data_IF_420522822936
#
_entry.id   IF_420522822936
#
_cell.length_a   1.000
_cell.length_b   1.000
_cell.length_c   1.000
_cell.angle_alpha   90.00
_cell.angle_beta   90.00
_cell.angle_gamma   90.00
#
_symmetry.space_group_name_H-M   'P 1'
#
loop_
_entity.id
_entity.type
_entity.pdbx_description
1 polymer ?
#
# COMPACT_ATOMS: atom_id res chain seq x y z
N UNK A 1 -2.18 10.74 19.03
CA UNK A 1 -3.00 10.46 17.97
C UNK A 1 -4.44 11.02 18.58
N UNK A 2 -4.74 10.74 19.94
CA UNK A 2 -6.21 11.46 20.56
C UNK A 2 -6.38 12.68 20.10
N UNK A 3 -5.38 13.56 19.56
CA UNK A 3 -5.55 15.43 19.30
C UNK A 3 -6.26 15.35 18.04
N UNK A 4 -5.26 14.61 17.18
CA UNK A 4 -5.55 14.44 15.47
C UNK A 4 -7.11 13.90 15.33
N UNK A 5 -7.32 13.03 16.03
CA UNK A 5 -8.51 12.37 16.03
C UNK A 5 -10.15 13.35 16.29
N UNK A 6 -9.84 14.46 17.55
CA UNK A 6 -10.51 15.54 17.74
C UNK A 6 -10.46 16.86 17.03
N UNK A 7 -9.55 16.99 16.42
CA UNK A 7 -9.31 18.53 15.75
C UNK A 7 -7.95 17.54 14.42
N UNK A 8 -8.76 17.65 13.19
CA UNK A 8 -7.84 16.86 12.12
C UNK A 8 -7.42 18.00 11.44
N UNK A 9 -8.25 19.56 11.43
CA UNK A 9 -8.23 20.60 10.66
C UNK A 9 -6.48 20.71 9.81
N UNK A 10 -5.12 20.43 10.62
CA UNK A 10 -4.21 21.13 10.27
C UNK A 10 -3.71 19.32 8.94
N UNK A 11 -4.05 18.74 9.60
CA UNK A 11 -3.61 17.45 8.42
C UNK A 11 -4.73 17.71 7.39
N UNK A 12 -5.75 17.80 7.38
CA UNK A 12 -6.78 17.92 6.19
C UNK A 12 -5.65 18.96 5.29
N UNK A 13 -5.65 20.41 5.65
CA UNK A 13 -5.03 21.40 5.27
C UNK A 13 -3.35 20.83 4.78
N UNK A 14 -2.83 20.03 5.36
CA UNK A 14 -1.75 19.61 4.86
C UNK A 14 -1.77 18.64 3.63
N UNK A 15 -2.89 17.52 3.84
CA UNK A 15 -3.30 16.94 2.89
C UNK A 15 -3.59 17.68 1.36
N UNK A 16 -4.76 18.59 1.55
CA UNK A 16 -4.72 19.26 0.66
C UNK A 16 -3.97 20.37 -0.45
N UNK A 17 -2.71 20.43 0.05
CA UNK A 17 -1.38 20.80 -0.30
C UNK A 17 -0.63 19.89 -1.19
N UNK A 18 -1.01 19.01 -1.30
CA UNK A 18 -0.72 17.85 -2.32
C UNK A 18 -0.55 18.02 -3.38
N UNK A 19 0.56 17.54 -4.53
CA UNK A 19 0.37 18.18 -5.84
C UNK A 19 -0.62 16.68 -6.57
N UNK A 20 -0.68 16.23 -6.05
CA UNK A 20 -1.76 14.76 -6.83
C UNK A 20 -2.60 13.74 -5.85
N UNK A 21 -3.83 13.43 -6.16
CA UNK A 21 -4.60 12.63 -5.03
C UNK A 21 -3.93 11.21 -5.27
N UNK A 22 -2.62 10.67 -5.77
CA UNK A 22 -1.97 9.48 -5.80
C UNK A 22 -2.20 8.76 -4.35
N UNK A 23 -2.45 7.44 -4.20
CA UNK A 23 -2.37 6.77 -3.15
C UNK A 23 -1.12 6.75 -1.96
N UNK A 24 -0.31 6.44 -3.43
CA UNK A 24 0.94 6.54 -2.73
C UNK A 24 2.22 7.47 -2.02
N UNK A 25 1.82 8.75 -2.87
CA UNK A 25 1.73 10.19 -2.43
C UNK A 25 0.70 10.88 -1.11
N UNK A 26 -0.22 10.48 -0.89
CA UNK A 26 -0.60 10.27 0.29
C UNK A 26 0.21 9.68 0.89
N UNK A 27 0.10 8.35 1.07
CA UNK A 27 0.97 7.96 2.23
C UNK A 27 1.84 8.27 2.73
N UNK A 28 2.66 8.96 1.05
CA UNK A 28 4.00 9.46 2.17
C UNK A 28 3.68 11.07 2.40
N UNK A 29 2.63 11.60 2.28
CA UNK A 29 2.28 12.92 2.89
C UNK A 29 1.72 12.73 4.55
N UNK A 30 1.45 11.64 4.38
CA UNK A 30 0.63 11.08 6.02
C UNK A 30 1.46 11.28 7.05
N UNK A 31 2.68 10.47 6.78
CA UNK A 31 4.00 10.00 7.29
C UNK A 31 5.14 11.23 7.29
N UNK A 32 5.21 12.25 6.28
CA UNK A 32 5.78 13.44 6.46
C UNK A 32 4.73 14.29 7.88
N UNK A 33 3.59 14.08 7.58
CA UNK A 33 2.99 15.17 8.21
C UNK A 33 3.21 14.86 9.68
N UNK A 34 2.89 13.19 10.34
CA UNK A 34 3.31 12.97 11.68
C UNK A 34 4.58 13.45 11.94
N UNK A 35 5.76 13.18 11.30
CA UNK A 35 7.12 13.08 11.58
C UNK A 35 7.54 14.59 12.29
N UNK A 36 7.04 15.65 11.27
CA UNK A 36 6.62 16.72 11.07
C UNK A 36 6.65 17.40 12.60
N UNK A 37 5.47 16.86 13.02
CA UNK A 37 4.78 17.48 14.20
C UNK A 37 5.10 16.45 15.70
N UNK A 38 5.19 15.22 15.19
CA UNK A 38 5.39 14.40 16.52
C UNK A 38 6.68 13.88 17.13
N UNK A 39 7.90 14.03 16.47
CA UNK A 39 9.20 14.30 16.92
C UNK A 39 9.83 15.29 16.91
N UNK A 40 10.22 15.34 18.59
CA UNK A 40 10.88 16.40 19.64
C UNK A 40 12.42 16.31 19.32
N UNK A 41 12.96 17.83 18.42
CA UNK A 41 14.01 17.87 18.28
C UNK A 41 15.25 16.90 16.98
N UNK A 42 14.49 16.20 16.66
CA UNK A 42 14.74 15.44 14.86
C UNK A 42 14.38 16.94 14.38
N UNK A 43 15.57 16.27 13.21
CA UNK A 43 15.33 17.48 11.58
C UNK A 43 14.90 16.85 10.74
N UNK A 44 13.88 16.92 10.15
CA UNK A 44 13.46 16.12 8.66
C UNK A 44 14.01 16.56 7.71
N UNK A 45 13.73 15.75 6.45
CA UNK A 45 14.03 16.53 5.09
C UNK A 45 13.25 15.60 4.47
N UNK A 46 12.16 15.59 3.49
CA UNK A 46 11.40 15.06 2.58
C UNK A 46 11.77 14.85 1.01
N UNK A 47 11.31 14.06 0.47
CA UNK A 47 11.09 14.05 -1.02
C UNK A 47 12.44 14.82 -1.79
N UNK A 48 13.63 14.34 -1.39
CA UNK A 48 15.04 14.94 -1.71
C UNK A 48 15.49 13.98 -2.82
N UNK A 49 15.87 14.65 -4.15
CA UNK A 49 16.17 14.48 -5.18
C UNK A 49 17.86 14.39 -5.29
N UNK A 50 18.14 12.72 -5.40
CA UNK A 50 19.51 11.97 -5.15
C UNK A 50 20.19 12.39 -6.72
N UNK A 51 21.48 13.28 -6.64
CA UNK A 51 22.31 13.44 -7.44
C UNK A 51 23.49 12.94 -7.65
N UNK A 52 24.29 12.86 -8.69
CA UNK A 52 25.58 12.11 -9.30
C UNK A 52 25.74 12.29 -10.58
N UNK A 53 27.31 13.00 -10.34
CA UNK A 53 27.82 13.62 -11.22
C UNK A 53 26.66 14.42 -12.63
N UNK A 54 26.22 15.26 -12.30
CA UNK A 54 25.11 15.89 -12.87
C UNK A 54 24.02 15.16 -12.95
N UNK A 55 23.20 14.03 -12.98
CA UNK A 55 22.69 12.95 -13.51
C UNK A 55 21.21 12.95 -12.02
N UNK A 56 20.17 12.90 -12.16
CA UNK A 56 19.36 12.43 -11.01
C UNK A 56 19.54 10.73 -10.90
N UNK A 57 19.94 10.17 -9.68
CA UNK A 57 19.67 8.70 -9.75
C UNK A 57 18.41 8.12 -8.83
N UNK A 58 17.74 9.11 -8.29
CA UNK A 58 16.66 8.76 -7.35
C UNK A 58 15.91 10.05 -7.08
N UNK A 59 14.93 9.61 -5.96
CA UNK A 59 14.66 10.12 -4.91
C UNK A 59 14.52 9.59 -3.44
N UNK A 60 14.78 10.24 -2.68
CA UNK A 60 14.75 9.82 -1.16
C UNK A 60 13.36 10.02 -0.54
N UNK A 61 12.90 9.12 0.25
CA UNK A 61 11.46 9.66 0.53
C UNK A 61 11.66 10.61 2.16
N UNK A 62 12.09 10.15 2.96
CA UNK A 62 12.66 11.13 3.89
C UNK A 62 14.10 10.50 4.74
N UNK A 63 14.68 11.67 5.30
CA UNK A 63 15.84 11.52 5.59
C UNK A 63 15.81 12.06 7.42
N UNK A 64 15.93 11.49 8.31
CA UNK A 64 16.22 12.14 9.68
C UNK A 64 17.34 12.38 10.21
N UNK A 65 17.69 12.84 10.91
CA UNK A 65 19.35 13.59 11.65
C UNK A 65 18.33 13.42 13.35
N UNK A 66 19.09 12.36 14.23
CA UNK A 66 18.61 12.43 15.65
C UNK A 66 19.90 12.90 15.89
N UNK A 67 19.74 13.66 17.04
CA UNK A 67 21.05 14.26 17.75
C UNK A 67 21.54 13.40 18.69
N UNK A 68 20.10 13.00 19.26
CA UNK A 68 20.57 12.19 20.15
C UNK A 68 21.00 11.08 20.42
N UNK A 69 21.14 10.46 19.13
CA UNK A 69 21.84 9.13 18.68
C UNK A 69 23.02 8.99 17.95
N UNK A 70 23.23 10.30 17.69
CA UNK A 70 24.24 10.64 16.18
C UNK A 70 23.81 9.91 14.97
N UNK A 71 22.83 9.74 14.78
CA UNK A 71 22.38 9.27 13.52
C UNK A 71 22.03 9.48 12.22
N UNK A 72 21.89 9.00 11.49
CA UNK A 72 21.17 9.63 9.99
C UNK A 72 20.17 8.26 9.52
N UNK A 73 18.73 8.70 9.80
CA UNK A 73 17.49 7.33 9.76
C UNK A 73 17.69 7.52 8.22
N UNK A 74 17.66 6.86 7.20
CA UNK A 74 17.20 7.02 5.96
C UNK A 74 15.54 6.15 5.44
N UNK A 75 14.42 6.88 5.29
CA UNK A 75 12.90 5.64 5.38
C UNK A 75 12.66 5.55 3.94
N UNK A 76 12.51 4.66 3.50
CA UNK A 76 11.90 4.47 2.06
C UNK A 76 10.16 3.52 2.39
N UNK A 77 9.44 4.35 1.88
CA UNK A 77 7.75 4.11 1.84
C UNK A 77 6.99 3.41 0.90
N UNK A 78 5.70 2.45 1.37
CA UNK A 78 5.21 2.40 -0.42
C UNK A 78 4.11 1.80 0.54
N UNK A 79 3.13 2.26 -0.12
CA UNK A 79 1.78 1.51 0.08
C UNK A 79 1.38 0.85 -0.94
N UNK A 80 1.08 -1.05 -0.97
CA UNK A 80 0.81 -1.91 -2.15
C UNK A 80 -0.39 -2.15 -1.49
N UNK A 81 -0.77 -2.52 -2.87
CA UNK A 81 -2.10 -3.86 -2.79
C UNK A 81 -1.86 -5.17 -3.75
N UNK A 82 -1.77 -5.99 -2.88
CA UNK A 82 -0.71 -7.13 -4.24
C UNK A 82 -2.32 -8.08 -3.97
N UNK A 83 -2.83 -8.84 -5.18
CA UNK A 83 -3.58 -9.99 -5.25
C UNK A 83 -2.72 -11.26 -5.46
N UNK A 84 -2.92 -12.70 -4.96
CA UNK A 84 -2.42 -13.60 -5.23
C UNK A 84 -3.40 -14.24 -6.50
N UNK A 85 -2.22 -14.81 -7.44
CA UNK A 85 -2.14 -15.32 -8.96
C UNK A 85 -2.84 -16.34 -8.78
N UNK A 86 -4.24 -16.43 -9.37
CA UNK A 86 -4.83 -18.07 -9.38
C UNK A 86 -4.31 -18.82 -9.76
N UNK A 87 -4.36 -20.45 -9.55
CA UNK A 87 -3.63 -21.65 -9.58
C UNK A 87 -3.65 -21.78 -10.83
N UNK A 88 -3.93 -21.33 -11.71
CA UNK A 88 -4.14 -21.47 -13.22
C UNK A 88 -3.21 -20.76 -14.11
N UNK A 89 -2.67 -19.37 -13.81
CA UNK A 89 -1.87 -18.59 -14.22
C UNK A 89 -0.77 -18.98 -13.62
N UNK A 90 -0.45 -20.18 -12.65
CA UNK A 90 0.90 -20.19 -11.93
C UNK A 90 1.15 -21.84 -12.78
N UNK A 91 0.28 -22.00 -13.69
CA UNK A 91 0.71 -23.50 -14.42
C UNK A 91 0.70 -24.71 -13.33
N UNK A 92 0.29 -25.64 -13.97
CA UNK A 92 0.12 -27.08 -13.43
C UNK A 92 2.09 -27.20 -13.35
N UNK A 93 2.54 -28.21 -12.12
CA UNK A 93 3.86 -28.30 -12.08
C UNK A 93 3.88 -29.44 -12.99
N UNK A 94 4.47 -29.79 -14.44
CA UNK A 94 4.73 -30.60 -15.00
C UNK A 94 5.63 -31.37 -13.84
N UNK A 95 5.56 -32.72 -13.96
CA UNK A 95 6.58 -33.38 -12.92
C UNK A 95 7.83 -33.32 -13.18
N UNK A 96 8.18 -32.71 -14.01
CA UNK A 96 10.00 -32.25 -14.18
C UNK A 96 10.12 -30.48 -14.34
N UNK A 97 9.30 -29.80 -14.48
CA UNK A 97 9.41 -28.27 -14.40
C UNK A 97 9.62 -27.23 -13.24
N UNK A 98 10.53 -26.96 -13.61
CA UNK A 98 10.49 -25.86 -12.67
C UNK A 98 9.41 -24.74 -12.16
N UNK A 99 8.32 -24.75 -11.13
CA UNK A 99 7.51 -24.18 -10.37
C UNK A 99 8.37 -22.80 -10.65
N UNK A 100 7.79 -21.94 -10.85
CA UNK A 100 7.92 -20.30 -10.51
C UNK A 100 8.15 -20.82 -8.76
N UNK A 101 8.86 -19.80 -8.90
CA UNK A 101 9.16 -19.41 -7.01
C UNK A 101 8.05 -19.26 -6.48
N UNK A 102 7.50 -19.41 -5.22
CA UNK A 102 6.56 -19.48 -4.40
C UNK A 102 6.39 -17.86 -3.83
N UNK A 103 7.52 -17.47 -4.27
CA UNK A 103 7.53 -15.49 -4.12
C UNK A 103 6.84 -14.96 -5.11
N UNK A 104 6.53 -15.75 -6.37
CA UNK A 104 6.43 -14.65 -7.91
C UNK A 104 4.80 -14.22 -7.80
N UNK A 105 3.76 -15.11 -6.29
CA UNK A 105 2.47 -15.26 -6.67
C UNK A 105 1.48 -13.98 -6.85
N UNK A 106 2.34 -12.98 -6.16
CA UNK A 106 1.84 -11.83 -5.47
C UNK A 106 1.90 -10.64 -6.94
N UNK A 107 0.76 -9.92 -6.92
CA UNK A 107 0.61 -9.24 -8.33
C UNK A 107 -0.31 -7.86 -7.92
N UNK A 108 0.47 -6.63 -8.11
CA UNK A 108 -0.76 -5.52 -7.92
C UNK A 108 -1.72 -5.94 -9.17
N UNK A 109 -2.85 -5.16 -8.71
CA UNK A 109 -4.29 -5.37 -9.52
C UNK A 109 -4.14 -5.40 -10.81
N UNK A 110 -3.04 -4.16 -11.16
CA UNK A 110 -3.20 -4.13 -12.84
C UNK A 110 -1.80 -4.95 -13.26
N UNK A 111 -1.33 -5.87 -12.56
CA UNK A 111 -0.75 -7.16 -13.60
C UNK A 111 0.54 -6.08 -13.43
N UNK A 112 0.87 -4.88 -13.31
CA UNK A 112 2.56 -4.20 -13.83
C UNK A 112 3.30 -4.50 -12.62
N UNK A 113 2.96 -4.43 -11.31
CA UNK A 113 3.61 -4.33 -10.12
C UNK A 113 3.70 -6.15 -8.98
N UNK A 114 5.01 -6.54 -9.40
CA UNK A 114 4.99 -7.26 -8.15
C UNK A 114 5.45 -7.81 -6.86
N UNK A 115 5.39 -8.01 -6.20
CA UNK A 115 5.76 -7.81 -4.59
C UNK A 115 7.01 -8.27 -4.34
N UNK A 116 7.75 -9.15 -4.85
CA UNK A 116 8.82 -9.79 -4.78
C UNK A 116 9.95 -8.86 -5.29
N UNK A 117 9.13 -8.27 -6.23
CA UNK A 117 10.12 -7.59 -7.39
C UNK A 117 10.13 -5.72 -6.56
N UNK A 118 9.29 -5.18 -6.11
CA UNK A 118 8.90 -4.20 -5.19
C UNK A 118 10.27 -4.61 -3.96
N UNK A 119 10.06 -5.46 -3.30
CA UNK A 119 10.77 -5.50 -1.88
C UNK A 119 12.19 -5.45 -2.45
N UNK A 120 12.85 -6.40 -3.23
CA UNK A 120 14.49 -6.55 -3.50
C UNK A 120 14.47 -5.01 -4.22
N UNK A 121 13.80 -4.33 -5.31
CA UNK A 121 13.69 -2.83 -5.44
C UNK A 121 14.31 -1.78 -3.96
N UNK A 122 13.24 -2.23 -3.18
CA UNK A 122 13.54 -0.91 -2.48
C UNK A 122 14.75 -1.35 -1.19
N UNK A 123 14.88 -2.70 -1.01
CA UNK A 123 16.01 -3.17 0.17
C UNK A 123 17.07 -3.38 -0.76
N UNK A 124 17.53 -3.48 -2.02
CA UNK A 124 18.87 -3.42 -2.70
C UNK A 124 19.35 -2.28 -3.44
N UNK A 125 18.81 -1.45 -4.08
CA UNK A 125 18.63 -0.14 -4.81
C UNK A 125 18.31 0.91 -3.91
N UNK A 126 17.01 1.00 -3.39
CA UNK A 126 16.54 2.27 -2.82
C UNK A 126 17.38 2.73 -1.39
N UNK A 127 17.02 1.60 -0.48
CA UNK A 127 17.96 1.66 0.71
C UNK A 127 19.37 1.89 0.93
N UNK A 128 20.01 1.25 -0.64
CA UNK A 128 21.59 1.65 -0.79
C UNK A 128 21.85 2.73 -1.59
N UNK A 129 20.79 3.53 -1.89
CA UNK A 129 21.15 5.05 -2.64
C UNK A 129 21.92 5.88 -2.44
N UNK A 130 21.76 6.19 -0.91
CA UNK A 130 22.60 6.86 0.27
C UNK A 130 23.51 6.37 0.36
N UNK A 131 24.83 7.49 -0.17
CA UNK A 131 26.44 7.02 -0.09
C UNK A 131 26.93 8.27 0.34
N UNK A 132 28.25 8.17 0.96
CA UNK A 132 28.76 9.46 1.40
C UNK A 132 29.20 10.60 0.34
N UNK A 133 28.88 10.27 -1.06
CA UNK A 133 29.31 10.68 -2.00
C UNK A 133 28.09 11.35 -2.12
N UNK A 134 26.95 10.77 -2.10
CA UNK A 134 25.91 11.62 -2.73
C UNK A 134 25.07 12.38 -1.43
N UNK A 135 25.45 12.23 -0.22
CA UNK A 135 25.33 13.01 1.00
C UNK A 135 26.20 14.68 0.56
N UNK A 136 27.55 14.64 0.10
CA UNK A 136 28.20 15.83 -0.19
C UNK A 136 27.64 17.47 -0.18
N UNK A 137 26.00 16.99 -1.34
CA UNK A 137 25.55 17.71 -1.91
C UNK A 137 24.64 18.01 -0.78
N UNK A 138 24.25 17.83 0.43
CA UNK A 138 23.28 17.94 1.00
C UNK A 138 23.40 18.12 2.68
N UNK A 139 24.15 19.69 2.64
CA UNK A 139 24.40 19.80 3.78
C UNK A 139 23.51 21.15 4.42
N UNK A 140 22.93 20.81 5.27
CA UNK A 140 22.20 21.87 6.50
C UNK A 140 22.80 20.77 8.05
N UNK A 141 23.09 19.82 7.92
CA UNK A 141 23.89 19.33 8.98
C UNK A 141 24.78 19.57 9.56
N UNK A 142 25.49 19.65 11.14
CA UNK A 142 26.55 19.47 11.47
C UNK A 142 27.57 18.66 11.44
N UNK A 143 27.70 17.97 10.20
CA UNK A 143 28.83 16.23 10.29
C UNK A 143 29.62 17.29 9.95
N UNK A 144 30.53 17.83 11.20
CA UNK A 144 31.86 18.20 10.65
C UNK A 144 32.78 16.96 11.85
N UNK A 145 31.68 16.02 11.96
CA UNK A 145 32.58 14.44 12.17
C UNK A 145 32.37 13.36 11.81
N UNK A 146 33.01 12.74 10.53
CA UNK A 146 32.85 11.37 10.62
C UNK A 146 31.51 10.99 9.45
N UNK A 147 31.90 10.00 9.11
CA UNK A 147 30.56 9.53 8.52
C UNK A 147 29.59 9.27 9.36
N UNK A 148 28.25 9.63 9.25
CA UNK A 148 27.23 9.71 10.18
C UNK A 148 26.74 8.17 9.88
N UNK A 149 26.42 7.45 11.52
CA UNK A 149 25.96 6.16 11.65
C UNK A 149 24.61 6.04 10.76
N UNK A 150 24.78 5.92 9.51
CA UNK A 150 23.62 5.65 8.35
C UNK A 150 22.73 4.65 8.88
N UNK A 151 21.60 4.80 9.23
CA UNK A 151 20.28 3.44 9.52
C UNK A 151 19.37 3.43 8.52
N UNK A 152 18.62 2.51 7.92
CA UNK A 152 17.91 2.21 6.72
C UNK A 152 16.96 1.62 7.25
N UNK A 153 15.62 2.40 6.53
CA UNK A 153 14.20 1.89 7.19
C UNK A 153 13.12 1.77 6.20
N UNK A 154 12.51 0.35 6.05
CA UNK A 154 11.23 0.46 5.25
C UNK A 154 10.35 0.79 5.29
N UNK A 155 9.63 1.02 5.40
CA UNK A 155 7.95 1.42 5.46
C UNK A 155 7.11 0.98 4.73
N UNK A 156 6.76 -0.77 4.34
CA UNK A 156 5.87 -1.00 3.32
C UNK A 156 4.50 -1.80 3.89
N UNK A 157 3.51 -0.84 3.45
CA UNK A 157 2.55 -0.97 3.81
C UNK A 157 1.70 -1.46 3.06
N UNK A 158 0.02 -1.60 3.27
CA UNK A 158 -0.45 -2.46 2.37
C UNK A 158 -1.56 -3.37 2.52
N UNK A 159 -1.92 -3.96 1.78
CA UNK A 159 -3.09 -5.64 2.11
C UNK A 159 -2.49 -6.41 0.75
N UNK A 160 -2.76 -7.84 0.85
CA UNK A 160 -2.82 -8.72 0.43
C UNK A 160 -3.86 -9.30 0.64
N UNK A 161 -4.38 -10.00 -0.89
CA UNK A 161 -5.90 -10.18 -0.96
C UNK A 161 -5.34 -11.85 -1.70
N UNK A 162 -6.20 -12.38 -0.99
CA UNK A 162 -6.16 -13.65 -1.52
C UNK A 162 -7.45 -14.33 -2.14
N UNK A 163 -7.57 -15.47 -3.27
CA UNK A 163 -8.34 -15.62 -3.80
C UNK A 163 -9.16 -16.68 -3.07
N UNK A 164 -10.68 -15.73 -3.14
CA UNK A 164 -11.90 -16.29 -2.14
C UNK A 164 -12.21 -17.73 -2.03
N UNK A 165 -11.92 -18.77 -2.63
CA UNK A 165 -12.19 -19.99 -2.56
C UNK A 165 -10.83 -20.57 -2.54
N UNK A 166 -9.95 -20.25 -2.51
CA UNK A 166 -8.49 -20.93 -1.87
C UNK A 166 -8.33 -21.10 -0.71
N UNK A 167 -8.69 -22.11 -0.06
CA UNK A 167 -8.57 -22.88 0.94
C UNK A 167 -6.76 -22.87 1.47
N UNK A 168 -6.15 -22.34 1.42
CA UNK A 168 -4.37 -22.16 1.10
C UNK A 168 -3.80 -21.42 2.24
N UNK A 169 -2.92 -22.33 3.39
CA UNK A 169 -2.53 -21.44 4.40
C UNK A 169 -2.14 -19.85 3.84
N UNK A 170 -1.92 -19.06 4.25
CA UNK A 170 -1.08 -17.40 3.96
C UNK A 170 0.62 -18.15 3.94
N UNK A 171 0.59 -17.67 3.09
CA UNK A 171 1.49 -17.52 2.09
C UNK A 171 2.79 -17.06 3.21
N UNK A 172 3.86 -18.05 4.56
CA UNK A 172 4.81 -17.23 4.90
C UNK A 172 6.05 -17.05 3.89
N UNK A 173 6.19 -15.67 3.10
CA UNK A 173 6.92 -15.22 2.82
C UNK A 173 8.08 -14.53 3.83
N UNK A 174 9.87 -14.56 4.24
CA UNK A 174 10.29 -14.06 5.05
C UNK A 174 10.35 -12.71 5.14
N UNK A 175 9.55 -11.84 3.88
CA UNK A 175 9.48 -10.93 4.33
C UNK A 175 7.78 -9.82 4.14
N UNK A 176 6.75 -11.17 4.52
CA UNK A 176 5.34 -10.42 4.94
C UNK A 176 5.42 -10.93 6.10
N UNK A 177 4.82 -10.01 7.04
CA UNK A 177 4.55 -9.63 8.42
C UNK A 177 3.09 -10.84 8.22
N UNK A 178 3.38 -11.84 9.62
CA UNK A 178 2.19 -12.90 9.90
C UNK A 178 1.34 -12.12 10.10
N UNK A 179 1.19 -11.46 10.75
CA UNK A 179 -0.18 -10.32 11.27
C UNK A 179 0.01 -9.21 10.06
N UNK A 180 0.19 -9.41 8.49
CA UNK A 180 -0.33 -8.62 7.50
C UNK A 180 -2.21 -8.14 7.69
N UNK A 181 -2.20 -6.88 7.13
CA UNK A 181 -3.68 -6.84 7.01
C UNK A 181 -3.96 -7.96 5.58
N UNK A 182 -4.85 -8.67 5.63
CA UNK A 182 -5.32 -9.33 4.24
C UNK A 182 -6.79 -9.12 3.75
N UNK A 183 -7.63 -9.35 2.85
CA UNK A 183 -8.82 -9.44 2.18
C UNK A 183 -8.79 -10.35 0.99
N UNK A 184 -9.86 -10.67 0.22
CA UNK A 184 -10.13 -11.48 -0.60
C UNK A 184 -10.25 -10.78 -2.33
N UNK A 185 -10.00 -11.76 -3.09
CA UNK A 185 -10.36 -11.43 -4.61
C UNK A 185 -10.80 -11.98 -5.16
N UNK A 186 -11.89 -12.00 -6.17
CA UNK A 186 -12.67 -12.38 -7.20
C UNK A 186 -12.96 -11.87 -8.35
N UNK A 187 -13.70 -12.35 -9.35
CA UNK A 187 -13.89 -12.08 -10.31
C UNK A 187 -15.14 -11.79 -10.59
N UNK A 188 -15.62 -10.91 -11.71
CA UNK A 188 -17.19 -10.04 -11.31
C UNK A 188 -18.07 -11.38 -12.11
N UNK A 189 -17.72 -12.85 -12.84
CA UNK A 189 -18.60 -13.64 -12.87
C UNK A 189 -18.84 -14.76 -11.45
N UNK A 190 -17.56 -14.69 -10.27
CA UNK A 190 -17.45 -15.33 -8.98
C UNK A 190 -18.83 -14.69 -7.99
N UNK A 191 -18.43 -13.04 -8.51
CA UNK A 191 -19.36 -12.67 -7.48
C UNK A 191 -20.83 -12.40 -7.52
N UNK A 192 -21.49 -12.95 -8.90
CA UNK A 192 -23.06 -13.15 -8.77
C UNK A 192 -23.42 -14.83 -7.76
N UNK A 193 -21.97 -15.29 -7.73
CA UNK A 193 -22.20 -16.70 -6.94
C UNK A 193 -21.83 -16.62 -5.57
N UNK A 194 -21.42 -15.69 -4.96
CA UNK A 194 -20.99 -15.25 -3.61
C UNK A 194 -22.18 -14.93 -2.57
N UNK A 195 -22.00 -15.86 -1.44
CA UNK A 195 -22.72 -15.71 -0.80
C UNK A 195 -23.55 -14.31 0.16
N UNK A 196 -24.68 -14.10 -0.05
CA UNK A 196 -25.13 -12.63 0.08
C UNK A 196 -24.93 -12.51 1.49
N UNK A 197 -24.43 -10.99 1.46
CA UNK A 197 -24.11 -10.06 2.78
C UNK A 197 -25.65 -9.04 2.85
N UNK A 198 -25.66 -8.43 4.19
CA UNK A 198 -26.87 -7.82 3.95
C UNK A 198 -26.05 -6.07 3.73
N UNK A 199 -25.01 -5.75 3.68
CA UNK A 199 -24.91 -4.60 3.56
C UNK A 199 -23.04 -4.56 2.91
N UNK A 200 -22.83 -3.74 1.89
CA UNK A 200 -21.36 -3.27 1.10
C UNK A 200 -21.50 -1.75 1.13
N UNK A 201 -20.24 -1.85 0.58
CA UNK A 201 -20.13 -0.09 0.43
C UNK A 201 -18.90 -0.56 -0.97
N UNK A 202 -18.75 -0.20 -2.00
CA UNK A 202 -17.72 0.14 -2.89
C UNK A 202 -16.96 1.42 -2.71
N UNK A 203 -15.64 1.44 -2.36
CA UNK A 203 -14.63 2.35 -1.76
C UNK A 203 -13.84 3.15 -3.02
N UNK A 204 -13.73 4.54 -2.52
CA UNK A 204 -12.83 4.92 -3.78
C UNK A 204 -11.67 5.17 -3.80
N UNK A 205 -10.70 5.16 -4.73
CA UNK A 205 -9.62 4.84 -4.29
C UNK A 205 -8.34 5.56 -3.35
N UNK A 206 -8.83 6.49 -2.55
CA UNK A 206 -8.53 7.51 -1.53
C UNK A 206 -8.79 6.46 -0.33
N UNK A 207 -9.70 5.26 0.31
CA UNK A 207 -10.27 4.83 1.34
C UNK A 207 -9.38 3.61 1.15
N UNK A 208 -8.84 3.37 0.73
CA UNK A 208 -7.95 2.02 0.19
C UNK A 208 -6.91 2.09 1.12
N UNK A 209 -6.31 2.92 2.06
CA UNK A 209 -5.40 2.91 2.64
C UNK A 209 -5.39 2.52 4.13
N UNK A 210 -6.68 2.53 5.06
CA UNK A 210 -7.60 2.28 6.22
C UNK A 210 -9.27 1.75 6.09
N UNK A 211 -9.08 0.57 6.96
CA UNK A 211 -10.42 0.60 7.44
C UNK A 211 -11.52 1.93 7.66
N UNK A 212 -12.51 1.99 6.92
CA UNK A 212 -13.71 3.13 7.50
C UNK A 212 -14.14 2.87 8.69
N UNK A 213 -14.33 4.25 9.75
CA UNK A 213 -14.89 4.36 11.34
C UNK A 213 -15.73 4.63 11.34
N UNK A 214 -16.80 5.24 9.85
CA UNK A 214 -17.61 5.98 9.81
C UNK A 214 -18.44 6.18 8.43
N UNK A 215 -19.25 4.71 8.07
CA UNK A 215 -19.61 4.86 6.73
C UNK A 215 -21.29 5.49 6.84
N UNK A 216 -21.73 6.62 6.03
CA UNK A 216 -22.78 7.12 5.71
C UNK A 216 -23.77 6.01 5.36
N UNK A 217 -25.22 6.37 5.60
CA UNK A 217 -26.20 5.17 5.45
C UNK A 217 -26.48 4.99 3.59
N UNK A 218 -26.57 6.62 3.60
CA UNK A 218 -26.38 6.40 2.06
C UNK A 218 -25.81 5.53 0.97
N UNK A 219 -24.33 5.76 1.45
CA UNK A 219 -23.21 4.83 0.53
C UNK A 219 -23.67 3.39 0.69
N UNK A 220 -24.43 2.68 1.82
CA UNK A 220 -24.52 1.45 2.14
C UNK A 220 -25.41 1.18 1.00
N UNK A 221 -25.14 -0.43 0.06
CA UNK A 221 -25.63 -1.16 -0.64
C UNK A 221 -26.12 -2.42 -0.24
N UNK A 222 -27.56 -2.58 -0.64
CA UNK A 222 -27.70 -4.15 -0.29
C UNK A 222 -26.75 -4.94 -1.38
N UNK A 223 -26.52 -6.48 -1.49
CA UNK A 223 -26.00 -7.66 -1.92
C UNK A 223 -26.40 -7.16 -3.54
N UNK A 224 -27.95 -7.25 -3.68
CA UNK A 224 -28.18 -6.89 -5.15
C UNK A 224 -27.92 -5.89 -6.06
N UNK A 225 -28.21 -4.36 -5.12
CA UNK A 225 -27.21 -3.06 -5.75
C UNK A 225 -25.78 -2.94 -6.45
N UNK A 226 -25.30 -3.56 -5.29
CA UNK A 226 -24.08 -3.57 -5.23
C UNK A 226 -23.77 -4.73 -6.47
N UNK A 227 -24.28 -5.51 -6.48
CA UNK A 227 -24.52 -6.65 -7.86
C UNK A 227 -24.80 -5.97 -9.42
N UNK A 228 -25.34 -4.95 -9.24
CA UNK A 228 -25.82 -4.17 -10.34
C UNK A 228 -24.87 -3.05 -10.61
N UNK A 229 -24.65 -2.11 -9.49
CA UNK A 229 -23.27 -1.11 -9.47
C UNK A 229 -21.97 -1.37 -9.97
N UNK A 230 -21.38 -2.81 -9.64
CA UNK A 230 -20.46 -3.53 -10.31
C UNK A 230 -20.71 -4.11 -11.79
N UNK A 231 -21.51 -4.43 -12.39
CA UNK A 231 -22.10 -4.50 -13.40
C UNK A 231 -21.85 -3.60 -14.34
N UNK A 232 -22.39 -2.13 -13.59
CA UNK A 232 -22.45 -1.37 -14.63
C UNK A 232 -20.96 -0.26 -14.36
N UNK A 233 -19.95 -0.83 -13.51
CA UNK A 233 -18.75 -0.36 -13.53
C UNK A 233 -17.75 -0.82 -14.37
N UNK A 234 -18.07 -2.27 -14.54
CA UNK A 234 -17.08 -3.18 -15.27
C UNK A 234 -17.58 -2.98 -16.41
N UNK A 235 -18.97 -2.26 -17.19
CA UNK A 235 -19.27 -1.91 -18.71
C UNK A 235 -18.64 -0.76 -19.23
N UNK A 236 -18.11 -0.49 -18.32
CA UNK A 236 -17.21 1.39 -18.47
C UNK A 236 -15.91 1.12 -17.99
N UNK A 237 -15.49 0.33 -17.41
CA UNK A 237 -14.18 0.61 -16.71
C UNK A 237 -13.65 -0.91 -16.54
N UNK A 238 -12.56 -1.36 -16.76
CA UNK A 238 -11.68 -2.61 -16.76
C UNK A 238 -10.77 -2.49 -15.75
N UNK A 239 -10.59 -1.41 -14.81
CA UNK A 239 -9.92 -1.18 -13.19
C UNK A 239 -10.24 -1.92 -12.16
N UNK A 240 -9.50 -2.95 -11.82
CA UNK A 240 -9.75 -3.57 -10.22
C UNK A 240 -10.76 -2.38 -9.13
N UNK A 241 -11.72 -2.89 -8.23
CA UNK A 241 -12.19 -2.00 -7.29
C UNK A 241 -12.12 -2.60 -5.90
N UNK A 242 -12.11 -2.17 -4.95
CA UNK A 242 -12.08 -2.85 -3.78
C UNK A 242 -13.47 -2.65 -3.52
N UNK A 243 -14.25 -3.07 -2.62
CA UNK A 243 -15.94 -3.67 -2.26
C UNK A 243 -15.83 -4.04 -0.80
N UNK A 244 -16.34 -3.84 0.43
CA UNK A 244 -16.36 -3.96 1.56
C UNK A 244 -17.45 -4.71 2.52
N UNK A 245 -17.39 -5.79 2.88
CA UNK A 245 -19.00 -6.04 3.65
C UNK A 245 -18.60 -5.65 4.91
N UNK A 246 -20.13 -5.36 5.44
CA UNK A 246 -20.43 -4.18 6.76
C UNK A 246 -20.76 -5.33 7.24
N UNK A 247 -20.86 -5.35 8.35
CA UNK A 247 -21.92 -5.47 9.96
C UNK A 247 -22.43 -4.78 10.60
N UNK A 248 -23.60 -4.37 10.55
CA UNK A 248 -24.31 -3.60 11.88
C UNK A 248 -23.50 -3.69 13.21
N UNK A 249 -23.23 -2.46 13.37
CA UNK A 249 -22.76 -2.28 14.99
C UNK A 249 -24.03 -1.53 15.71
N UNK A 250 -23.49 -1.46 17.46
CA UNK A 250 -24.67 -0.58 17.82
C UNK A 250 -24.76 1.22 17.37
N UNK A 251 -23.41 0.97 17.04
CA UNK A 251 -23.41 2.86 16.69
C UNK A 251 -23.06 3.21 15.36
N UNK A 252 -22.94 2.32 14.83
CA UNK A 252 -21.88 2.77 13.33
C UNK A 252 -21.85 0.90 12.38
N UNK A 253 -21.44 1.10 10.97
CA UNK A 253 -21.33 -0.02 10.49
C UNK A 253 -20.04 -0.44 10.25
N UNK A 254 -19.68 -1.39 10.51
CA UNK A 254 -18.03 -1.92 10.48
C UNK A 254 -17.70 -2.73 9.90
N UNK A 255 -16.17 -2.61 8.87
CA UNK A 255 -15.83 -3.41 7.80
C UNK A 255 -15.70 -4.71 8.78
N UNK A 256 -16.06 -5.77 7.80
CA UNK A 256 -15.94 -7.19 7.74
C UNK A 256 -14.87 -7.94 7.40
N UNK A 257 -15.33 -7.83 6.30
CA UNK A 257 -14.38 -8.43 5.08
C UNK A 257 -14.29 -7.14 3.82
N UNK A 258 -12.36 -7.19 3.26
CA UNK A 258 -12.62 -6.68 2.38
C UNK A 258 -12.37 -7.42 1.04
N UNK A 259 -12.69 -6.89 -0.16
CA UNK A 259 -12.50 -7.61 -1.33
C UNK A 259 -11.78 -6.79 -2.58
N UNK A 260 -10.99 -7.09 -2.89
CA UNK A 260 -10.90 -7.05 -5.06
C UNK A 260 -11.95 -7.23 -5.72
N UNK A 261 -12.79 -6.67 -6.12
CA UNK A 261 -13.52 -7.44 -7.34
C UNK A 261 -12.45 -6.93 -8.63
N UNK A 262 -12.39 -7.79 -9.77
CA UNK A 262 -11.62 -7.63 -11.03
C UNK A 262 -12.08 -8.16 -11.92
N UNK A 263 -12.54 -7.55 -13.30
CA UNK A 263 -12.96 -8.24 -14.58
C UNK A 263 -12.69 -9.19 -14.39
N UNK A 264 -13.25 -10.24 -15.77
CA UNK A 264 -13.54 -11.74 -15.84
C UNK A 264 -12.12 -12.35 -16.49
N UNK A 265 -11.68 -11.18 -17.12
CA UNK A 265 -10.15 -12.05 -18.05
C UNK A 265 -8.63 -11.80 -16.96
N UNK A 266 -9.38 -11.21 -15.66
CA UNK A 266 -8.21 -10.75 -14.90
C UNK A 266 -7.40 -12.26 -14.54
N UNK A 267 -5.92 -12.46 -14.29
CA UNK A 267 -5.11 -11.87 -14.73
C UNK A 267 -4.46 -11.88 -15.95
N UNK A 268 -5.09 -12.35 -16.82
CA UNK A 268 -4.66 -11.70 -18.37
C UNK A 268 -4.85 -10.53 -18.70
N UNK A 269 -3.77 -9.76 -19.43
CA UNK A 269 -4.07 -8.36 -19.82
C UNK A 269 -4.78 -8.30 -20.79
N UNK A 270 -5.53 -7.24 -21.12
CA UNK A 270 -6.46 -7.02 -22.38
C UNK A 270 -5.40 -6.62 -23.45
#
# INVERSE_FOLDING_TARGET
>A
MVRLDQNPSKLIDWINTAPSPRLGLMFERYWQYYWANHTDNDLWAFNRQLHRNGRTLGELDALRWSSSIGALDHYELAVKFYLQLPKTALGTPPDTAKSLPESTQWVGPNVIDWLHKKYQQMRDQQLRSLTPDTLKDWMPWPIEQKVPRLRTHMIFKGRLFYQLDDDQPPLFEPYINPEHDFGYWLNLKRWHCLEERPYWLMLDKHEWLAPLQAVPPERILSHQQTREALRDYFGRHDSPIQVISLLEGSNNWQESERFFVVPEQWPSAQ
#
